data_IF_297050456044
#
_entry.id   IF_297050456044
#
_cell.length_a   1.000
_cell.length_b   1.000
_cell.length_c   1.000
_cell.angle_alpha   90.00
_cell.angle_beta   90.00
_cell.angle_gamma   90.00
#
_symmetry.space_group_name_H-M   'P 1'
#
loop_
_entity.id
_entity.type
_entity.pdbx_description
1 polymer ?
#
# COMPACT_ATOMS: atom_id res chain seq x y z
N UNK A 1 -16.96 -9.99 -3.48
CA UNK A 1 -15.99 -8.40 -2.42
C UNK A 1 -15.25 -8.03 -3.69
N UNK A 2 -15.70 -7.01 -3.99
CA UNK A 2 -14.98 -5.81 -4.54
C UNK A 2 -15.02 -5.73 -6.12
N UNK A 3 -15.19 -6.91 -6.80
CA UNK A 3 -14.59 -7.07 -8.00
C UNK A 3 -15.50 -7.37 -8.71
N UNK A 4 -16.09 -6.53 -9.67
CA UNK A 4 -17.30 -6.02 -9.99
C UNK A 4 -17.30 -4.98 -11.10
N UNK A 5 -15.83 -5.01 -12.42
CA UNK A 5 -15.73 -4.65 -13.25
C UNK A 5 -15.39 -5.35 -14.82
N UNK A 6 -15.99 -5.79 -15.29
CA UNK A 6 -15.63 -6.49 -16.51
C UNK A 6 -14.58 -5.48 -17.65
N UNK A 7 -14.11 -6.01 -17.78
CA UNK A 7 -12.63 -5.63 -18.97
C UNK A 7 -11.28 -5.35 -18.17
N UNK A 8 -10.67 -5.53 -18.49
CA UNK A 8 -8.65 -5.26 -17.97
C UNK A 8 -8.74 -3.70 -17.58
N UNK A 9 -9.63 -3.02 -17.56
CA UNK A 9 -9.25 -1.81 -16.60
C UNK A 9 -10.06 -1.82 -15.20
N UNK A 10 -9.07 -2.20 -14.31
CA UNK A 10 -9.58 -2.65 -13.33
C UNK A 10 -9.51 -1.49 -11.63
N UNK A 11 -8.40 -0.71 -12.10
CA UNK A 11 -8.18 0.47 -11.40
C UNK A 11 -7.20 1.08 -12.61
N UNK A 12 -7.33 2.55 -11.87
CA UNK A 12 -6.58 3.60 -12.18
C UNK A 12 -5.76 4.46 -10.71
N UNK A 13 -4.92 4.83 -11.37
CA UNK A 13 -4.19 6.15 -10.18
C UNK A 13 -4.48 7.31 -10.87
N UNK A 14 -4.64 8.54 -10.11
CA UNK A 14 -5.07 9.43 -11.17
C UNK A 14 -4.53 10.69 -10.06
N UNK A 15 -4.05 11.70 -10.45
CA UNK A 15 -3.74 13.13 -9.83
C UNK A 15 -4.90 14.00 -10.40
N UNK A 16 -5.75 15.04 -9.00
CA UNK A 16 -6.18 16.10 -9.89
C UNK A 16 -6.14 17.53 -9.11
N UNK A 17 -5.41 18.25 -10.12
CA UNK A 17 -5.32 19.87 -10.27
C UNK A 17 -6.47 20.50 -9.55
N UNK A 18 -6.67 20.72 -8.37
CA UNK A 18 -7.55 22.03 -8.23
C UNK A 18 -6.82 23.16 -8.76
N UNK A 19 -7.87 24.36 -9.34
CA UNK A 19 -7.46 25.16 -9.91
C UNK A 19 -6.85 26.69 -8.68
N UNK A 20 -7.17 26.15 -7.25
CA UNK A 20 -6.83 26.98 -6.48
C UNK A 20 -8.73 27.31 -5.93
N UNK A 21 -9.20 27.05 -6.81
CA UNK A 21 -10.78 27.57 -6.49
C UNK A 21 -11.70 26.92 -6.07
N UNK A 22 -11.64 25.41 -5.83
CA UNK A 22 -12.30 23.97 -5.24
C UNK A 22 -13.19 24.17 -6.53
N UNK A 23 -13.59 24.34 -7.59
CA UNK A 23 -14.60 24.34 -8.33
C UNK A 23 -14.09 24.08 -10.02
N UNK A 24 -13.01 24.06 -10.10
CA UNK A 24 -12.14 23.45 -11.55
C UNK A 24 -11.17 22.38 -11.33
N UNK A 25 -11.52 21.26 -11.54
CA UNK A 25 -10.72 20.25 -11.76
C UNK A 25 -10.04 19.52 -12.81
N UNK A 26 -8.57 19.72 -13.36
CA UNK A 26 -8.38 18.90 -14.06
C UNK A 26 -7.67 17.52 -13.93
N UNK A 27 -7.56 16.77 -14.45
CA UNK A 27 -7.82 15.31 -14.23
C UNK A 27 -6.17 14.58 -14.77
N UNK A 28 -5.34 14.09 -14.23
CA UNK A 28 -4.12 13.46 -14.78
C UNK A 28 -4.23 11.93 -14.73
N UNK A 29 -3.75 11.12 -15.23
CA UNK A 29 -3.95 9.70 -15.35
C UNK A 29 -2.54 9.24 -15.32
N UNK A 30 -2.13 8.64 -14.39
CA UNK A 30 -0.66 8.35 -13.82
C UNK A 30 -0.35 6.63 -14.07
N UNK A 31 -1.73 6.07 -13.99
CA UNK A 31 -2.21 4.58 -14.43
C UNK A 31 -3.67 4.10 -15.18
N UNK A 32 -3.60 3.95 -16.39
CA UNK A 32 -4.72 3.64 -17.13
C UNK A 32 -4.91 2.21 -17.52
N UNK A 33 -6.12 1.35 -17.20
CA UNK A 33 -6.53 0.34 -17.79
C UNK A 33 -5.64 -0.99 -16.96
N UNK A 34 -5.05 -0.56 -15.26
CA UNK A 34 -4.39 -1.42 -15.04
C UNK A 34 -5.45 -3.01 -14.40
N UNK A 35 -4.60 -3.68 -14.19
CA UNK A 35 -5.38 -5.10 -13.56
C UNK A 35 -5.52 -4.84 -12.17
N UNK A 36 -4.78 -4.26 -11.63
CA UNK A 36 -4.65 -4.20 -9.91
C UNK A 36 -5.90 -2.63 -9.76
N UNK A 37 -6.72 -2.79 -8.79
CA UNK A 37 -7.16 -1.65 -8.25
C UNK A 37 -6.25 -1.32 -7.31
N UNK A 38 -6.09 0.11 -7.03
CA UNK A 38 -5.76 0.64 -6.22
C UNK A 38 -6.39 1.66 -5.03
N UNK A 39 -6.21 1.24 -3.80
CA UNK A 39 -6.86 1.60 -2.85
C UNK A 39 -6.61 2.81 -1.61
N UNK A 40 -5.30 3.50 -1.88
CA UNK A 40 -4.61 4.25 -1.02
C UNK A 40 -3.53 4.74 -1.90
N UNK A 41 -2.74 5.99 -1.84
CA UNK A 41 -1.26 6.41 -2.87
C UNK A 41 -0.64 7.45 -1.18
N UNK A 42 0.85 7.15 -1.25
CA UNK A 42 1.42 7.83 -0.46
C UNK A 42 2.38 8.43 -1.72
N UNK A 43 3.06 9.84 -1.18
CA UNK A 43 3.67 11.01 -2.33
C UNK A 43 4.56 11.38 -1.14
N UNK A 44 5.79 10.89 -1.59
CA UNK A 44 7.41 11.31 -0.54
C UNK A 44 8.33 10.57 -1.59
N UNK A 45 9.67 11.29 -1.21
CA UNK A 45 10.64 10.31 -1.82
C UNK A 45 10.94 9.13 -0.93
N UNK A 46 10.70 8.43 -1.92
CA UNK A 46 11.26 6.84 -1.08
C UNK A 46 12.51 6.28 -1.79
N UNK A 47 13.00 6.66 -2.96
CA UNK A 47 14.23 6.33 -3.42
C UNK A 47 15.31 6.92 -2.96
N UNK A 48 15.57 8.11 -2.82
CA UNK A 48 16.36 9.08 -1.92
C UNK A 48 16.72 10.54 -3.03
N UNK A 49 15.58 10.14 -4.50
CA UNK A 49 16.53 10.90 -5.12
C UNK A 49 16.40 12.74 -5.76
N UNK A 50 15.96 12.83 -4.57
CA UNK A 50 15.02 14.58 -4.93
C UNK A 50 13.79 14.62 -5.15
N UNK A 51 13.13 13.45 -5.24
CA UNK A 51 11.65 14.31 -6.55
C UNK A 51 10.86 12.86 -5.46
N UNK A 52 9.77 13.71 -5.48
CA UNK A 52 8.84 12.84 -5.07
C UNK A 52 8.09 11.51 -5.46
N UNK A 53 7.88 10.68 -5.20
CA UNK A 53 7.22 9.19 -5.87
C UNK A 53 5.96 8.97 -5.46
N UNK A 54 4.69 8.07 -6.23
CA UNK A 54 3.87 7.73 -5.55
C UNK A 54 4.08 6.20 -5.34
N UNK A 55 3.65 5.73 -3.97
CA UNK A 55 3.88 4.33 -3.57
C UNK A 55 2.23 3.86 -3.48
N UNK A 56 1.82 2.56 -3.84
CA UNK A 56 0.50 1.86 -3.62
C UNK A 56 0.11 0.87 -3.37
N UNK A 57 -0.66 0.21 -2.63
CA UNK A 57 -1.03 -1.02 -2.75
C UNK A 57 -2.00 -1.29 -3.78
N UNK A 58 -1.31 -2.54 -4.75
CA UNK A 58 -2.46 -2.90 -5.87
C UNK A 58 -3.03 -4.21 -5.99
N UNK A 59 -4.39 -4.32 -5.80
CA UNK A 59 -4.62 -5.55 -5.35
C UNK A 59 -5.32 -6.01 -7.00
N UNK A 60 -4.73 -6.97 -6.97
CA UNK A 60 -5.18 -7.70 -8.86
C UNK A 60 -6.22 -8.62 -8.46
N UNK A 61 -7.48 -9.13 -8.19
CA UNK A 61 -8.72 -9.96 -8.39
C UNK A 61 -8.45 -10.74 -9.58
N UNK A 62 -8.00 -11.84 -9.67
CA UNK A 62 -8.10 -12.41 -11.15
C UNK A 62 -9.88 -12.80 -11.36
N UNK A 63 -10.13 -14.25 -11.18
CA UNK A 63 -11.85 -14.36 -11.30
C UNK A 63 -12.61 -13.76 -10.02
N UNK A 64 -13.65 -12.98 -10.08
CA UNK A 64 -14.39 -12.77 -8.94
C UNK A 64 -15.07 -13.52 -8.34
N UNK A 65 -15.80 -15.06 -8.54
CA UNK A 65 -16.27 -15.88 -7.96
C UNK A 65 -15.07 -16.85 -7.51
N UNK A 66 -14.07 -16.94 -7.97
CA UNK A 66 -12.82 -18.07 -7.16
C UNK A 66 -11.89 -16.73 -6.38
N UNK A 67 -12.14 -16.35 -5.46
CA UNK A 67 -10.91 -15.17 -4.51
C UNK A 67 -9.73 -16.11 -4.86
N UNK A 68 -9.25 -17.12 -4.81
CA UNK A 68 -7.82 -18.18 -4.90
C UNK A 68 -6.83 -17.38 -5.98
N UNK A 69 -6.94 -16.29 -6.64
CA UNK A 69 -6.24 -15.94 -7.74
C UNK A 69 -5.96 -14.28 -7.37
N UNK A 70 -6.70 -13.63 -6.45
CA UNK A 70 -6.51 -12.53 -5.77
C UNK A 70 -4.73 -12.37 -5.41
N UNK A 71 -4.38 -11.34 -5.76
CA UNK A 71 -2.73 -11.04 -5.97
C UNK A 71 -2.90 -9.47 -5.43
N UNK A 72 -1.72 -9.17 -4.24
CA UNK A 72 -1.60 -7.83 -3.79
C UNK A 72 -0.24 -8.12 -3.54
N UNK A 73 0.04 -6.48 -4.14
CA UNK A 73 1.35 -6.13 -3.77
C UNK A 73 1.80 -4.38 -3.70
N UNK A 74 2.80 -4.01 -3.23
CA UNK A 74 3.39 -2.71 -3.16
C UNK A 74 3.64 -2.45 -4.36
N UNK A 75 3.46 -1.10 -4.92
CA UNK A 75 4.29 -0.43 -5.94
C UNK A 75 4.73 0.54 -5.88
N UNK A 76 5.74 0.65 -6.09
CA UNK A 76 6.20 2.12 -6.56
C UNK A 76 6.27 2.85 -8.12
N UNK A 77 5.81 4.04 -7.93
CA UNK A 77 6.20 4.79 -9.51
C UNK A 77 6.86 6.06 -8.71
N UNK A 78 8.06 5.99 -9.24
CA UNK A 78 9.30 6.71 -9.58
C UNK A 78 8.58 8.17 -10.01
N UNK A 79 9.15 9.40 -9.39
CA UNK A 79 8.72 10.14 -9.59
C UNK A 79 9.60 11.12 -11.05
N UNK A 80 9.10 11.60 -11.91
CA UNK A 80 9.76 12.47 -12.98
C UNK A 80 9.92 13.79 -13.30
N UNK A 81 9.33 14.25 -11.82
CA UNK A 81 8.84 15.83 -11.60
C UNK A 81 7.90 16.72 -12.68
N UNK A 82 7.60 17.26 -12.47
CA UNK A 82 6.22 17.91 -13.13
C UNK A 82 5.24 17.42 -13.31
N UNK A 83 5.06 16.10 -12.33
CA UNK A 83 3.55 15.81 -11.82
C UNK A 83 3.30 14.26 -12.92
N UNK A 84 4.97 14.11 -13.08
CA UNK A 84 4.90 13.26 -14.19
C UNK A 84 5.83 11.71 -13.16
N UNK A 85 5.52 10.20 -13.76
CA UNK A 85 5.62 8.99 -12.79
C UNK A 85 6.16 8.20 -14.08
N UNK A 86 7.02 7.45 -13.68
CA UNK A 86 7.42 6.17 -14.46
C UNK A 86 6.01 5.22 -14.31
N UNK A 87 6.60 4.23 -15.07
CA UNK A 87 5.78 3.07 -15.06
C UNK A 87 5.84 1.94 -13.18
N UNK A 88 4.77 1.55 -13.10
CA UNK A 88 5.16 0.57 -11.81
C UNK A 88 5.99 0.18 -11.78
N UNK A 89 6.88 -0.02 -10.45
CA UNK A 89 8.02 -1.56 -9.94
C UNK A 89 7.43 -1.89 -9.08
N UNK A 90 7.18 -3.24 -8.73
CA UNK A 90 6.90 -4.28 -7.61
C UNK A 90 8.07 -3.87 -6.64
N UNK A 91 7.49 -3.36 -5.30
CA UNK A 91 8.65 -3.45 -3.97
C UNK A 91 8.67 -4.29 -3.61
N UNK A 92 7.41 -5.40 -2.99
CA UNK A 92 6.87 -6.42 -2.54
C UNK A 92 5.51 -6.80 -2.78
N UNK A 93 5.86 -8.09 -1.91
CA UNK A 93 4.01 -8.94 -2.07
C UNK A 93 3.14 -8.69 -0.93
N UNK A 94 2.33 -8.69 -0.89
CA UNK A 94 1.56 -8.35 0.27
C UNK A 94 1.48 -7.25 0.88
N UNK A 95 0.74 -6.59 2.39
CA UNK A 95 -0.07 -5.19 2.11
C UNK A 95 -1.33 -5.55 2.19
N UNK A 96 -1.44 -4.16 2.14
CA UNK A 96 -3.28 -4.02 1.52
C UNK A 96 -3.70 -2.68 1.31
N UNK A 97 -5.15 -1.89 1.70
CA UNK A 97 -5.29 -0.36 1.47
C UNK A 97 -4.59 0.17 2.80
N UNK A 98 -4.93 1.51 2.44
CA UNK A 98 -4.28 2.42 3.46
C UNK A 98 -3.29 2.26 3.99
N UNK A 99 -2.58 2.69 3.37
CA UNK A 99 -1.14 2.73 3.62
C UNK A 99 -0.42 3.74 4.37
N UNK A 100 0.51 3.74 5.40
CA UNK A 100 1.33 5.16 6.02
C UNK A 100 2.67 4.96 5.82
N UNK A 101 3.21 6.35 5.51
CA UNK A 101 4.92 6.35 5.82
C UNK A 101 5.24 6.91 6.95
N UNK A 102 6.08 6.20 7.55
CA UNK A 102 6.63 6.43 8.70
C UNK A 102 8.44 5.60 8.61
N UNK A 103 9.14 6.83 9.36
CA UNK A 103 10.01 6.07 9.74
C UNK A 103 10.16 5.33 11.05
N UNK A 104 10.39 3.94 10.68
CA UNK A 104 9.76 2.85 11.75
C UNK A 104 10.87 2.32 12.60
N UNK A 105 12.13 2.09 12.22
CA UNK A 105 13.34 1.84 12.97
C UNK A 105 14.32 3.20 13.42
N UNK A 106 13.62 4.33 12.75
CA UNK A 106 15.30 5.88 13.37
C UNK A 106 15.87 5.55 12.48
N UNK A 107 16.55 5.40 11.22
CA UNK A 107 17.20 5.52 10.63
C UNK A 107 17.05 6.75 8.80
N UNK A 108 15.98 7.12 9.47
CA UNK A 108 16.03 8.35 8.73
C UNK A 108 15.48 8.52 7.45
N UNK A 109 14.84 7.19 6.84
CA UNK A 109 14.24 6.63 5.52
C UNK A 109 12.73 6.56 6.06
N UNK A 110 11.80 7.04 5.02
CA UNK A 110 10.48 6.80 5.19
C UNK A 110 10.12 4.89 4.73
N UNK A 111 9.68 4.42 6.37
CA UNK A 111 9.29 3.31 5.37
C UNK A 111 7.96 3.40 5.43
N UNK A 112 7.06 2.28 5.03
CA UNK A 112 6.02 1.84 4.31
C UNK A 112 5.25 1.23 5.92
N UNK A 113 4.26 1.14 6.55
CA UNK A 113 3.21 0.43 7.42
C UNK A 113 1.96 0.39 6.45
N UNK A 114 1.43 -0.83 6.46
CA UNK A 114 0.67 -1.50 5.55
C UNK A 114 -0.42 -2.38 6.65
N UNK A 115 -1.78 -2.16 6.60
CA UNK A 115 -2.97 -3.05 7.25
C UNK A 115 -2.56 -4.43 6.22
N UNK A 116 -2.51 -5.93 6.75
CA UNK A 116 -2.43 -7.32 6.06
C UNK A 116 -3.56 -7.58 6.12
N UNK A 117 -4.55 -7.09 5.29
CA UNK A 117 -5.90 -7.29 4.50
C UNK A 117 -5.94 -8.73 3.66
N UNK A 118 -5.07 -8.38 2.76
CA UNK A 118 -5.03 -9.20 1.76
C UNK A 118 -3.77 -10.04 1.87
N UNK A 119 -3.75 -11.31 2.16
CA UNK A 119 -2.62 -12.59 2.09
C UNK A 119 -2.01 -12.98 3.82
N UNK A 120 -1.76 -13.98 3.74
CA UNK A 120 -0.98 -14.95 2.72
C UNK A 120 -1.09 -16.71 2.85
N UNK A 121 -1.84 -17.30 1.58
CA UNK A 121 -0.89 -18.37 1.34
C UNK A 121 -0.98 -18.77 -0.44
N UNK A 122 -0.46 -19.51 -0.87
CA UNK A 122 -0.62 -19.91 -2.14
C UNK A 122 -1.99 -20.32 -2.73
N UNK A 123 -2.09 -19.76 -3.78
CA UNK A 123 -3.76 -19.65 -4.20
C UNK A 123 -4.94 -18.80 -3.25
N UNK A 124 -4.66 -17.52 -2.55
CA UNK A 124 -4.95 -16.69 -2.08
C UNK A 124 -6.62 -16.72 -1.61
N UNK A 125 -7.84 -16.22 -1.16
CA UNK A 125 -7.99 -15.28 -0.53
C UNK A 125 -8.45 -15.01 0.82
N UNK A 126 -9.05 -14.23 1.03
CA UNK A 126 -9.49 -13.82 2.66
C UNK A 126 -9.03 -14.78 4.22
N UNK A 127 -7.64 -14.48 4.53
CA UNK A 127 -7.45 -15.27 5.55
C UNK A 127 -8.51 -16.03 6.43
N UNK A 128 -9.00 -16.75 6.43
CA UNK A 128 -10.06 -17.13 7.70
C UNK A 128 -9.88 -17.33 8.68
N UNK A 129 -10.14 -16.88 9.50
CA UNK A 129 -9.94 -17.15 11.24
C UNK A 129 -9.21 -18.10 11.53
N UNK A 130 -9.69 -19.47 11.40
CA UNK A 130 -8.54 -20.39 11.67
C UNK A 130 -7.41 -21.36 10.70
N UNK A 131 -6.65 -20.53 9.40
CA UNK A 131 -5.78 -20.15 8.68
C UNK A 131 -4.81 -19.00 9.09
N UNK A 132 -5.55 -17.92 10.18
CA UNK A 132 -4.21 -17.10 10.64
C UNK A 132 -3.25 -17.86 11.32
N UNK A 133 -2.47 -18.24 10.60
CA UNK A 133 -0.93 -18.57 11.31
C UNK A 133 0.01 -17.58 12.09
N UNK A 134 0.91 -17.88 12.41
CA UNK A 134 2.18 -17.22 12.74
C UNK A 134 2.85 -16.59 11.65
N UNK A 135 2.27 -16.99 10.73
CA UNK A 135 3.34 -16.10 9.16
C UNK A 135 2.23 -15.49 8.34
N UNK A 136 1.11 -15.38 8.82
CA UNK A 136 0.13 -14.35 8.88
C UNK A 136 0.00 -13.14 9.68
N UNK A 137 0.80 -12.03 8.98
CA UNK A 137 0.48 -11.12 9.65
C UNK A 137 -0.56 -10.20 9.35
N UNK A 138 -0.98 -9.45 10.35
CA UNK A 138 -2.14 -8.37 10.55
C UNK A 138 -1.92 -7.20 10.52
N UNK A 139 -0.62 -6.98 10.19
CA UNK A 139 0.14 -5.32 9.17
C UNK A 139 1.36 -5.75 9.17
N UNK A 140 1.60 -5.39 8.29
CA UNK A 140 3.08 -5.68 7.74
C UNK A 140 4.01 -4.00 8.10
N UNK A 141 5.39 -3.80 7.71
CA UNK A 141 5.73 -2.75 7.06
C UNK A 141 6.76 -3.31 6.58
N UNK A 142 7.26 -2.27 5.69
CA UNK A 142 8.38 -2.52 4.26
C UNK A 142 9.23 -1.15 4.84
N UNK A 143 10.51 -1.74 5.47
CA UNK A 143 11.77 -1.24 5.50
C UNK A 143 12.45 -1.05 4.30
N UNK A 144 12.73 0.95 4.32
CA UNK A 144 13.08 0.91 3.07
C UNK A 144 14.85 0.94 3.07
N UNK A 145 15.31 0.57 2.46
CA UNK A 145 16.50 -0.13 2.56
C UNK A 145 17.46 1.32 1.83
N UNK A 146 17.04 2.08 1.17
CA UNK A 146 17.19 3.34 0.53
C UNK A 146 17.23 2.70 -1.40
N UNK A 147 17.76 3.71 -2.14
CA UNK A 147 17.61 3.60 -3.36
C UNK A 147 16.50 2.91 -3.85
N UNK A 148 14.87 3.00 -3.33
CA UNK A 148 13.94 2.64 -3.89
C UNK A 148 13.98 1.02 -3.73
N UNK A 149 15.05 0.28 -2.59
CA UNK A 149 14.70 -1.00 -2.21
C UNK A 149 14.08 -1.38 -1.25
N UNK A 150 13.11 -2.09 -0.47
CA UNK A 150 12.16 -2.35 0.55
C UNK A 150 12.50 -3.84 1.16
N UNK A 151 12.65 -4.07 2.33
CA UNK A 151 12.18 -5.15 3.21
C UNK A 151 11.31 -5.55 4.24
N UNK A 152 10.58 -6.56 3.94
CA UNK A 152 8.98 -6.73 4.69
C UNK A 152 9.07 -7.28 5.82
N UNK A 153 8.79 -7.10 6.58
CA UNK A 153 8.70 -7.01 8.19
C UNK A 153 7.03 -7.81 8.35
N UNK A 154 6.58 -8.23 9.28
CA UNK A 154 5.36 -8.43 10.07
C UNK A 154 4.93 -7.37 11.30
N UNK A 155 3.86 -6.80 11.78
CA UNK A 155 4.00 -6.02 12.87
C UNK A 155 2.42 -7.07 13.23
N UNK A 156 2.57 -7.79 14.53
CA UNK A 156 1.67 -8.89 15.13
C UNK A 156 1.51 -9.59 13.98
N UNK A 157 1.36 -11.08 14.56
CA UNK A 157 0.92 -12.03 13.76
C UNK A 157 -0.41 -12.68 14.18
N UNK A 158 -1.55 -13.58 13.70
CA UNK A 158 -2.74 -14.29 14.12
C UNK A 158 -4.04 -13.40 14.67
N UNK A 159 -3.66 -11.69 14.49
CA UNK A 159 -4.92 -11.15 15.00
C UNK A 159 -5.89 -11.16 14.24
N UNK A 160 -5.91 -11.43 12.90
CA UNK A 160 -6.66 -11.33 12.03
C UNK A 160 -6.58 -10.43 10.83
N UNK A 161 -7.45 -9.86 9.88
CA UNK A 161 -7.01 -9.41 8.48
C UNK A 161 -7.19 -8.03 9.04
N UNK A 162 -5.98 -6.76 9.45
CA UNK A 162 -5.73 -5.47 9.26
C UNK A 162 -6.57 -4.90 8.56
N UNK A 163 -7.35 -3.79 8.98
CA UNK A 163 -7.93 -2.92 7.88
C UNK A 163 -7.03 -1.12 7.88
N UNK A 164 -7.04 -0.67 9.07
CA UNK A 164 -5.83 0.09 9.30
C UNK A 164 -4.77 0.07 10.12
N UNK A 165 -3.40 1.08 9.71
CA UNK A 165 -2.66 1.06 10.79
C UNK A 165 -1.84 2.36 10.74
N UNK A 166 -1.85 3.09 11.96
CA UNK A 166 -1.85 4.64 12.07
C UNK A 166 -0.62 4.87 12.78
N UNK A 167 0.77 5.51 12.56
CA UNK A 167 1.76 5.82 14.11
C UNK A 167 1.11 7.15 14.85
N UNK A 168 1.55 7.27 16.11
CA UNK A 168 0.96 7.78 16.89
C UNK A 168 2.19 8.07 17.82
N UNK A 169 2.06 9.57 17.83
CA UNK A 169 3.55 9.93 18.55
C UNK A 169 3.51 10.28 20.38
N UNK A 170 4.22 9.39 20.92
CA UNK A 170 4.68 9.31 22.28
C UNK A 170 2.84 9.09 23.27
N UNK A 171 2.63 7.77 22.06
CA UNK A 171 1.03 7.41 23.14
C UNK A 171 1.17 6.97 24.62
N UNK A 172 2.73 6.23 25.15
CA UNK A 172 2.72 6.05 26.29
C UNK A 172 3.28 7.10 27.44
N UNK A 173 3.75 8.45 26.55
CA UNK A 173 4.24 9.23 27.28
C UNK A 173 6.00 9.14 27.40
N UNK A 174 6.34 8.21 26.72
CA UNK A 174 7.82 7.71 26.90
C UNK A 174 8.89 8.68 25.49
N UNK A 175 7.92 9.50 24.47
CA UNK A 175 8.63 9.60 23.52
C UNK A 175 8.77 8.99 22.60
N UNK A 176 8.60 7.59 22.52
CA UNK A 176 8.38 6.77 21.35
C UNK A 176 7.57 6.25 20.93
N UNK A 177 7.09 6.61 19.50
CA UNK A 177 5.82 6.60 18.61
C UNK A 177 5.28 5.12 18.61
N UNK A 178 3.99 4.81 18.61
CA UNK A 178 3.46 3.91 18.88
C UNK A 178 2.35 3.66 17.61
N UNK A 179 1.66 2.40 17.08
CA UNK A 179 0.71 2.27 16.28
C UNK A 179 -0.33 1.69 16.92
N UNK A 180 -1.84 2.85 16.10
CA UNK A 180 -3.42 1.71 16.25
C UNK A 180 -3.81 1.60 15.10
N UNK A 181 -4.23 0.50 15.36
CA UNK A 181 -4.57 0.01 14.08
C UNK A 181 -6.01 -1.05 14.38
N UNK A 182 -7.13 -1.43 13.15
CA UNK A 182 -7.88 -2.13 13.54
C UNK A 182 -8.07 -2.86 12.60
N UNK A 183 -9.10 -4.17 12.43
CA UNK A 183 -9.19 -5.49 12.13
C UNK A 183 -10.75 -5.54 12.22
#
# INVERSE_FOLDING_TARGET
FFGAFLGRARGSLTWWENRGNGSTWLRHDVVTGSQFAYHSALHADFDGDGIRDLVSGGGAAGNPSAASDDHVELQLFRGLGGGAFAAATKLSDGGGALIEAYDVNGDGLLDIVSPQYFGPVSGQPFVPPFARGASVASYVWFRNEGGGTFTRFAIGTAQGTGFSIVPVANFLGDGVTRFIATN
#
